data_IF_211559207749
#
_entry.id   IF_211559207749
#
_cell.length_a   1.000
_cell.length_b   1.000
_cell.length_c   1.000
_cell.angle_alpha   90.00
_cell.angle_beta   90.00
_cell.angle_gamma   90.00
#
_symmetry.space_group_name_H-M   'P 1'
#
loop_
_entity.id
_entity.type
_entity.pdbx_description
1 polymer ?
#
# COMPACT_ATOMS: atom_id res chain seq x y z
N UNK A 1 -20.63 -22.32 -4.21
CA UNK A 1 -19.41 -21.76 -4.65
C UNK A 1 -19.30 -20.52 -3.76
N UNK A 2 -18.12 -20.19 -3.10
CA UNK A 2 -18.10 -19.12 -2.28
C UNK A 2 -17.79 -17.71 -3.47
N UNK A 3 -18.45 -17.06 -2.96
CA UNK A 3 -18.20 -15.54 -4.04
C UNK A 3 -17.24 -14.99 -3.25
N UNK A 4 -16.22 -14.46 -4.72
CA UNK A 4 -15.11 -14.04 -4.55
C UNK A 4 -15.02 -12.51 -4.10
N UNK A 5 -14.05 -12.06 -2.76
CA UNK A 5 -14.24 -11.08 -2.08
C UNK A 5 -13.90 -9.66 -2.99
N UNK A 6 -14.61 -8.70 -2.93
CA UNK A 6 -13.93 -7.61 -3.91
C UNK A 6 -13.78 -6.48 -3.35
N UNK A 7 -12.88 -5.34 -3.77
CA UNK A 7 -12.21 -4.15 -3.25
C UNK A 7 -13.83 -3.01 -3.20
N UNK A 8 -13.95 -2.29 -2.50
CA UNK A 8 -15.37 -1.43 -2.50
C UNK A 8 -15.10 0.10 -3.95
N UNK A 9 -15.99 0.02 -4.48
CA UNK A 9 -16.11 1.32 -5.22
C UNK A 9 -15.19 2.42 -4.49
N UNK A 10 -15.46 2.98 -3.60
CA UNK A 10 -14.07 3.61 -2.95
C UNK A 10 -13.07 3.34 -3.45
N UNK A 11 -12.10 1.98 -2.81
CA UNK A 11 -10.81 1.90 -3.36
C UNK A 11 -10.84 1.48 -4.63
N UNK A 12 -11.96 1.52 -5.23
CA UNK A 12 -11.23 1.16 -6.51
C UNK A 12 -10.71 2.74 -7.28
N UNK A 13 -11.93 3.43 -6.87
CA UNK A 13 -11.67 5.09 -7.43
C UNK A 13 -10.53 5.95 -6.87
N UNK A 14 -9.64 5.36 -6.16
CA UNK A 14 -8.76 6.00 -5.24
C UNK A 14 -7.47 5.14 -5.74
N UNK A 15 -7.65 4.10 -6.09
CA UNK A 15 -6.68 3.36 -6.76
C UNK A 15 -6.80 3.54 -8.35
N UNK A 16 -7.68 4.00 -9.14
CA UNK A 16 -7.54 4.53 -10.54
C UNK A 16 -7.08 5.93 -10.66
N UNK A 17 -7.38 6.47 -9.62
CA UNK A 17 -6.78 8.07 -10.00
C UNK A 17 -5.04 8.05 -9.45
N UNK A 18 -4.67 7.32 -8.60
CA UNK A 18 -3.38 7.03 -8.36
C UNK A 18 -2.47 5.66 -9.46
N UNK A 19 -3.15 5.93 -10.38
CA UNK A 19 -3.08 4.36 -11.42
C UNK A 19 -1.32 5.21 -11.81
N UNK A 20 -1.36 6.65 -12.09
CA UNK A 20 -0.23 7.18 -12.69
C UNK A 20 1.11 6.95 -11.84
N UNK A 21 0.88 7.18 -10.36
CA UNK A 21 2.25 6.85 -9.22
C UNK A 21 2.69 5.46 -9.89
N UNK A 22 1.85 4.46 -10.23
CA UNK A 22 2.29 2.99 -10.02
C UNK A 22 3.22 3.38 -11.70
N UNK A 23 3.38 3.86 -12.62
CA UNK A 23 3.75 4.10 -14.07
C UNK A 23 5.71 4.38 -13.50
N UNK A 24 5.84 4.43 -12.10
CA UNK A 24 7.25 4.66 -11.24
C UNK A 24 7.45 3.43 -10.31
N UNK A 25 9.19 2.97 -10.82
CA UNK A 25 8.96 2.06 -10.18
C UNK A 25 9.58 2.28 -8.82
N UNK A 26 8.85 3.08 -7.51
CA UNK A 26 9.05 3.49 -6.22
C UNK A 26 10.64 4.61 -6.55
N UNK A 27 10.31 5.77 -7.36
CA UNK A 27 11.31 6.64 -7.46
C UNK A 27 10.76 7.77 -6.27
N UNK A 28 10.02 8.49 -6.46
CA UNK A 28 8.79 9.33 -5.88
C UNK A 28 8.00 8.50 -4.55
N UNK A 29 7.59 9.21 -3.53
CA UNK A 29 7.20 8.65 -2.42
C UNK A 29 5.73 8.20 -2.80
N UNK A 30 5.13 9.37 -4.14
CA UNK A 30 3.36 8.50 -4.50
C UNK A 30 3.88 7.39 -4.81
N UNK A 31 5.05 6.90 -5.70
CA UNK A 31 5.05 5.20 -6.50
C UNK A 31 4.92 4.23 -5.00
N UNK A 32 6.04 4.56 -3.93
CA UNK A 32 6.08 3.74 -2.60
C UNK A 32 4.49 3.34 -1.88
N UNK A 33 3.70 4.87 -1.90
CA UNK A 33 2.34 4.40 -1.68
C UNK A 33 1.19 3.44 -2.27
N UNK A 34 1.80 3.86 -3.59
CA UNK A 34 0.46 2.87 -4.55
C UNK A 34 0.80 1.76 -4.48
N UNK A 35 2.58 1.09 -4.78
CA UNK A 35 2.53 -0.44 -4.35
C UNK A 35 2.14 -1.17 -3.11
N UNK A 36 2.57 -0.23 -1.98
CA UNK A 36 2.05 -0.38 -0.59
C UNK A 36 0.92 -0.68 -0.56
N UNK A 37 -0.31 0.05 -0.99
CA UNK A 37 -1.66 -0.02 -1.22
C UNK A 37 -2.53 -1.11 -1.93
N UNK A 38 -1.47 -1.40 -3.07
CA UNK A 38 -1.80 -2.17 -3.68
C UNK A 38 -1.65 -4.01 -3.29
N UNK A 39 -0.57 -3.94 -2.90
CA UNK A 39 -0.15 -4.97 -1.76
C UNK A 39 -1.03 -5.97 -1.63
N UNK A 40 -2.08 -5.51 -0.27
CA UNK A 40 -3.32 -6.13 -0.39
C UNK A 40 -4.35 -5.22 0.12
N UNK A 41 -5.81 -5.93 0.25
CA UNK A 41 -6.52 -4.95 0.66
C UNK A 41 -7.03 -4.81 2.11
N UNK A 42 -5.97 -5.48 2.94
CA UNK A 42 -6.08 -5.35 4.37
C UNK A 42 -5.01 -4.05 4.57
N UNK A 43 -4.43 -3.02 3.56
CA UNK A 43 -3.54 -1.61 3.82
C UNK A 43 -4.92 -0.93 3.48
N UNK A 44 -5.30 0.05 4.62
CA UNK A 44 -6.44 0.95 4.37
C UNK A 44 -5.34 2.11 4.18
N UNK A 45 -4.34 2.65 4.40
CA UNK A 45 -3.24 4.06 4.20
C UNK A 45 -1.70 3.55 3.94
N UNK A 46 -1.10 4.06 3.59
CA UNK A 46 0.20 3.85 3.24
C UNK A 46 0.78 5.61 3.34
N UNK A 47 2.13 5.71 3.76
CA UNK A 47 2.79 7.06 4.12
C UNK A 47 4.44 6.71 3.36
N UNK A 48 4.75 7.10 2.85
CA UNK A 48 6.22 6.79 2.57
C UNK A 48 7.08 8.51 2.75
N UNK A 49 7.89 8.57 3.60
CA UNK A 49 8.82 9.14 4.15
C UNK A 49 10.50 9.11 3.70
N UNK A 50 11.05 10.11 3.28
CA UNK A 50 12.96 9.39 3.11
C UNK A 50 13.44 10.78 4.22
N UNK A 51 14.04 9.82 5.52
CA UNK A 51 13.99 11.25 6.53
C UNK A 51 15.75 11.69 6.14
N UNK A 52 16.66 10.64 5.49
CA UNK A 52 17.73 10.79 4.89
C UNK A 52 18.16 9.92 3.55
N UNK A 53 19.02 10.17 2.56
CA UNK A 53 18.96 9.65 1.73
C UNK A 53 19.19 8.38 1.67
N UNK A 54 18.86 8.07 0.61
CA UNK A 54 18.69 6.52 0.37
C UNK A 54 18.20 5.52 1.61
N UNK A 55 17.15 6.21 1.98
CA UNK A 55 16.56 5.81 3.33
C UNK A 55 15.15 5.80 3.48
N UNK A 56 13.98 5.01 3.07
CA UNK A 56 12.89 5.54 2.57
C UNK A 56 12.08 4.31 3.76
N UNK A 57 11.22 5.23 4.22
CA UNK A 57 10.51 4.52 5.84
C UNK A 57 8.66 4.81 5.11
N UNK A 58 8.19 3.47 5.39
CA UNK A 58 6.88 3.52 4.81
C UNK A 58 5.89 3.18 5.80
N UNK A 59 5.18 3.54 6.40
CA UNK A 59 4.16 3.60 7.37
C UNK A 59 3.24 3.22 6.94
N UNK A 60 2.52 2.08 7.51
CA UNK A 60 1.26 0.98 7.08
C UNK A 60 0.17 1.61 7.92
N UNK A 61 -1.14 1.42 7.98
CA UNK A 61 -2.22 1.42 8.67
C UNK A 61 -2.86 0.36 7.83
N UNK A 62 -3.42 -0.81 8.86
CA UNK A 62 -4.33 -1.89 9.05
C UNK A 62 -5.61 -1.48 8.21
N UNK A 63 -6.82 -2.13 7.81
CA UNK A 63 -7.95 -1.89 7.62
C UNK A 63 -8.80 -2.81 9.32
N UNK A 64 -8.24 -3.86 9.96
CA UNK A 64 -8.75 -4.61 10.70
C UNK A 64 -8.01 -3.95 12.33
N UNK A 65 -8.54 -4.44 13.41
CA UNK A 65 -8.84 -4.19 14.54
C UNK A 65 -8.48 -2.50 14.58
N UNK A 66 -7.24 -2.45 15.75
CA UNK A 66 -7.00 -0.74 15.60
C UNK A 66 -6.45 -0.12 15.05
N UNK A 67 -6.12 -0.71 13.80
CA UNK A 67 -5.38 -0.48 12.36
C UNK A 67 -3.82 -0.79 12.48
N UNK A 68 -3.69 -1.50 14.07
CA UNK A 68 -2.12 -2.36 13.88
C UNK A 68 -2.18 -2.96 12.56
N UNK A 69 -1.02 -3.12 12.00
CA UNK A 69 -0.31 -3.57 10.80
C UNK A 69 0.23 -4.82 11.45
N UNK A 70 -0.27 -6.20 10.91
CA UNK A 70 0.19 -7.32 11.79
C UNK A 70 1.89 -7.69 10.87
N UNK A 71 3.01 -8.48 11.19
CA UNK A 71 4.23 -8.77 10.84
C UNK A 71 3.82 -9.60 9.41
N UNK A 72 2.57 -10.49 9.01
CA UNK A 72 2.23 -10.80 8.20
C UNK A 72 1.87 -9.95 6.70
N UNK A 73 0.99 -8.72 7.59
CA UNK A 73 0.96 -7.67 6.21
C UNK A 73 2.40 -7.12 6.26
N UNK A 74 2.88 -6.77 6.49
CA UNK A 74 4.18 -5.96 7.14
C UNK A 74 5.07 -6.65 5.92
N UNK A 75 5.50 -8.05 5.68
CA UNK A 75 5.97 -8.96 4.95
C UNK A 75 5.80 -9.00 3.55
N UNK A 76 4.27 -8.84 3.37
CA UNK A 76 3.75 -8.93 1.85
C UNK A 76 3.76 -7.82 1.40
N UNK A 77 3.45 -6.42 2.04
CA UNK A 77 4.28 -4.98 1.52
C UNK A 77 5.69 -5.28 1.33
N UNK A 78 6.31 -5.60 1.98
CA UNK A 78 7.99 -5.64 1.52
C UNK A 78 8.15 -6.68 0.20
N UNK A 79 7.65 -7.21 0.41
CA UNK A 79 7.80 -8.31 -0.91
C UNK A 79 7.97 -7.81 -2.05
N UNK A 80 7.00 -6.14 -2.23
CA UNK A 80 5.86 -6.01 -3.49
C UNK A 80 7.37 -4.38 -3.35
N UNK A 81 7.87 -4.33 -2.29
CA UNK A 81 8.78 -3.19 -2.70
C UNK A 81 10.23 -3.61 -2.53
N UNK A 82 10.38 -4.81 -2.72
CA UNK A 82 12.32 -5.18 -3.17
C UNK A 82 11.93 -5.53 -4.27
#
# INVERSE_FOLDING_TARGET
TTDAVMESDTSLRLRAQRAYDGLSVAGPSGAYEYFARSASGLVRDARAISPSPANVTVSILSTEGDGTATEALLNTVRAVLN
#
